data_IF_549053371765
#
_entry.id   IF_549053371765
#
_cell.length_a   1.000
_cell.length_b   1.000
_cell.length_c   1.000
_cell.angle_alpha   90.00
_cell.angle_beta   90.00
_cell.angle_gamma   90.00
#
_symmetry.space_group_name_H-M   'P 1'
#
loop_
_entity.id
_entity.type
_entity.pdbx_description
1 polymer ?
#
# COMPACT_ATOMS: atom_id res chain seq x y z
N UNK A 1 -6.17 23.23 5.28
CA UNK A 1 -7.27 21.71 4.54
C UNK A 1 -6.33 20.47 5.03
N UNK A 2 -6.61 20.32 6.70
CA UNK A 2 -5.56 19.04 7.02
C UNK A 2 -6.81 17.97 7.45
N UNK A 3 -7.09 17.21 6.61
CA UNK A 3 -8.29 16.17 7.12
C UNK A 3 -7.46 14.78 7.68
N UNK A 4 -5.99 14.89 7.67
CA UNK A 4 -5.47 14.15 8.81
C UNK A 4 -4.36 14.90 9.55
N UNK A 5 -3.65 14.29 10.58
CA UNK A 5 -2.44 15.50 10.84
C UNK A 5 -1.24 14.49 10.36
N UNK A 6 -1.34 13.22 9.65
CA UNK A 6 -0.41 12.93 8.94
C UNK A 6 0.04 12.73 7.41
N UNK A 7 -1.63 13.32 6.89
CA UNK A 7 -1.39 13.29 5.07
C UNK A 7 0.27 13.96 4.52
N UNK A 8 1.05 13.32 3.82
CA UNK A 8 1.90 13.87 3.18
C UNK A 8 1.58 15.51 2.36
N UNK A 9 2.43 16.23 2.55
CA UNK A 9 2.39 17.60 1.99
C UNK A 9 2.44 17.64 0.50
N UNK A 10 3.30 16.39 -0.08
CA UNK A 10 3.36 16.32 -1.64
C UNK A 10 2.44 15.52 -1.98
N UNK A 11 2.13 15.43 -3.09
CA UNK A 11 1.06 14.09 -3.98
C UNK A 11 2.40 13.74 -4.71
N UNK A 12 2.33 12.73 -5.25
CA UNK A 12 3.15 11.26 -6.00
C UNK A 12 2.41 11.15 -7.43
N UNK A 13 2.83 10.85 -8.16
CA UNK A 13 1.73 10.13 -8.69
C UNK A 13 2.10 8.41 -8.93
N UNK A 14 1.00 8.13 -8.30
CA UNK A 14 0.90 6.23 -7.63
C UNK A 14 0.43 5.58 -8.82
N UNK A 15 0.60 4.57 -8.43
CA UNK A 15 0.28 3.24 -9.59
C UNK A 15 -0.80 3.11 -9.23
N UNK A 16 -1.33 2.63 -7.65
CA UNK A 16 -2.71 2.74 -7.27
C UNK A 16 -2.54 1.06 -6.91
N UNK A 17 -2.08 0.38 -8.28
CA UNK A 17 -2.75 -1.33 -8.11
C UNK A 17 -1.29 -1.73 -8.28
N UNK A 18 -0.28 -1.63 -7.58
CA UNK A 18 1.01 -1.93 -7.01
C UNK A 18 1.24 -3.10 -6.39
N UNK A 19 0.74 -4.33 -7.04
CA UNK A 19 0.62 -5.63 -6.06
C UNK A 19 1.25 -6.95 -7.38
N UNK A 20 1.98 -8.11 -6.57
CA UNK A 20 2.83 -8.52 -7.46
C UNK A 20 2.48 -9.38 -8.73
N UNK A 21 0.96 -9.37 -8.96
CA UNK A 21 0.55 -9.53 -10.12
C UNK A 21 0.64 -9.09 -11.24
N UNK A 22 0.64 -7.34 -11.16
CA UNK A 22 1.32 -6.35 -11.54
C UNK A 22 2.51 -6.37 -12.08
N UNK A 23 3.35 -7.48 -11.76
CA UNK A 23 5.34 -7.25 -11.47
C UNK A 23 5.71 -7.83 -13.16
N UNK A 24 5.97 -7.88 -13.30
CA UNK A 24 6.77 -8.41 -14.77
C UNK A 24 8.47 -8.31 -14.28
N UNK A 25 8.84 -10.00 -14.00
CA UNK A 25 10.82 -10.53 -13.90
C UNK A 25 10.67 -11.58 -15.03
N UNK A 26 12.33 -11.53 -15.02
CA UNK A 26 13.06 -12.87 -15.88
C UNK A 26 13.57 -13.58 -14.61
N UNK A 27 13.01 -13.56 -13.83
CA UNK A 27 13.44 -14.64 -12.83
C UNK A 27 14.66 -14.00 -11.93
N UNK A 28 15.10 -13.24 -12.11
CA UNK A 28 16.70 -12.41 -11.36
C UNK A 28 16.26 -10.94 -10.76
N UNK A 29 15.44 -10.21 -12.00
CA UNK A 29 15.21 -8.38 -12.00
C UNK A 29 13.97 -8.64 -12.40
N UNK A 30 13.19 -7.60 -11.77
CA UNK A 30 12.24 -6.85 -12.03
C UNK A 30 12.07 -5.77 -13.54
N UNK A 31 11.40 -6.66 -14.64
CA UNK A 31 11.61 -5.97 -15.93
C UNK A 31 10.38 -5.26 -16.25
N UNK A 32 9.49 -5.57 -15.77
CA UNK A 32 8.14 -4.49 -16.24
C UNK A 32 7.25 -4.08 -14.92
N UNK A 33 6.11 -3.44 -15.12
CA UNK A 33 5.12 -2.83 -14.04
C UNK A 33 4.33 -2.45 -15.29
N UNK A 34 3.18 -3.24 -15.13
CA UNK A 34 1.97 -3.04 -15.78
C UNK A 34 0.81 -2.89 -15.02
N UNK A 35 -0.66 -2.43 -15.43
CA UNK A 35 -1.83 -2.01 -15.50
C UNK A 35 -1.93 -1.09 -13.96
N UNK A 36 -1.58 -0.35 -14.58
CA UNK A 36 -1.78 1.34 -13.29
C UNK A 36 -3.16 1.28 -13.93
N UNK A 37 -4.04 1.64 -12.37
CA UNK A 37 -4.95 2.66 -12.10
C UNK A 37 -4.65 4.16 -11.84
N UNK A 38 -3.92 4.44 -12.41
CA UNK A 38 -2.54 5.57 -11.56
C UNK A 38 -3.74 6.90 -11.08
N UNK A 39 -3.23 7.37 -9.71
CA UNK A 39 -4.03 8.58 -9.36
C UNK A 39 -2.41 9.32 -8.41
N UNK A 40 -3.06 10.70 -7.88
CA UNK A 40 -2.38 11.11 -7.40
C UNK A 40 -2.86 11.67 -6.03
N UNK A 41 -1.71 11.08 -4.91
CA UNK A 41 -1.72 10.32 -3.52
C UNK A 41 -0.35 10.40 -3.06
N UNK A 42 -0.70 9.44 -1.95
CA UNK A 42 0.31 9.36 -1.14
C UNK A 42 1.18 8.15 -1.64
N UNK A 43 2.59 8.24 -1.76
CA UNK A 43 3.17 6.71 -2.00
C UNK A 43 2.70 5.58 -1.95
N UNK A 44 2.71 5.85 -0.42
CA UNK A 44 2.40 4.72 0.99
C UNK A 44 1.32 4.01 0.02
N UNK A 45 0.26 4.25 -0.45
CA UNK A 45 -0.25 3.67 -1.08
C UNK A 45 0.10 2.43 -1.12
N UNK A 46 1.12 2.57 -2.53
CA UNK A 46 1.60 1.69 -3.62
C UNK A 46 2.42 0.32 -3.11
N UNK A 47 3.01 1.19 -1.50
CA UNK A 47 3.60 0.50 -0.37
C UNK A 47 2.77 -0.77 0.08
N UNK A 48 1.19 0.30 0.10
CA UNK A 48 0.20 -0.55 1.15
C UNK A 48 -0.24 -1.57 0.66
N UNK A 49 0.01 -1.89 -0.58
CA UNK A 49 -0.43 -2.71 -1.87
C UNK A 49 0.44 -3.94 -1.86
N UNK A 50 1.70 -3.92 -2.19
CA UNK A 50 2.72 -4.60 -2.35
C UNK A 50 3.47 -4.92 -1.05
N UNK A 51 3.47 -4.59 -0.15
CA UNK A 51 3.82 -5.20 1.31
C UNK A 51 3.85 -6.58 1.45
N UNK A 52 2.96 -7.24 1.15
CA UNK A 52 2.79 -8.71 1.41
C UNK A 52 3.18 -9.55 -0.04
N UNK A 53 4.04 -9.09 -0.90
CA UNK A 53 3.94 -9.37 -2.25
C UNK A 53 5.14 -10.70 -1.88
N UNK A 54 5.63 -10.29 -1.16
CA UNK A 54 7.19 -11.27 -0.53
C UNK A 54 7.11 -12.14 0.85
N UNK A 55 6.86 -13.67 0.90
CA UNK A 55 6.34 -14.06 2.01
C UNK A 55 8.16 -14.12 3.14
N UNK A 56 7.47 -13.37 4.04
CA UNK A 56 8.18 -13.49 4.88
C UNK A 56 9.70 -12.13 4.85
N UNK A 57 9.51 -11.38 4.39
CA UNK A 57 10.26 -9.71 4.16
C UNK A 57 9.19 -9.16 4.66
N UNK A 58 9.47 -7.94 5.46
CA UNK A 58 8.65 -6.46 5.75
C UNK A 58 8.77 -5.60 4.64
N UNK A 59 8.29 -6.02 3.25
CA UNK A 59 8.82 -4.94 2.68
C UNK A 59 8.32 -3.57 3.02
N UNK A 60 7.33 -3.08 3.75
CA UNK A 60 7.21 -1.39 4.18
C UNK A 60 8.77 -0.91 5.16
N UNK A 61 9.06 -2.02 5.79
CA UNK A 61 10.32 -1.62 6.43
C UNK A 61 11.55 -1.54 5.66
N UNK A 62 11.76 -2.53 4.80
CA UNK A 62 12.59 -2.38 3.53
C UNK A 62 12.66 -0.66 2.91
N UNK A 63 11.26 -0.75 2.51
CA UNK A 63 10.78 0.75 2.10
C UNK A 63 11.46 2.26 2.82
N UNK A 64 11.43 1.84 4.34
CA UNK A 64 11.16 2.95 5.17
C UNK A 64 13.18 3.20 5.16
N UNK A 65 13.62 2.05 5.35
CA UNK A 65 15.28 1.72 5.21
C UNK A 65 15.87 2.76 4.44
N UNK A 66 15.32 2.29 3.15
CA UNK A 66 16.28 2.09 1.88
C UNK A 66 15.85 4.26 1.42
N UNK A 67 14.85 4.17 1.75
CA UNK A 67 14.73 6.22 1.87
C UNK A 67 15.09 6.14 2.87
N UNK A 68 15.41 6.38 4.40
CA UNK A 68 16.41 6.55 5.23
C UNK A 68 17.67 6.51 4.28
N UNK A 69 18.48 5.61 3.69
CA UNK A 69 20.04 5.33 3.06
C UNK A 69 19.83 6.47 2.26
N UNK A 70 18.77 6.99 1.54
CA UNK A 70 18.79 7.75 0.21
C UNK A 70 18.73 8.95 0.99
N UNK A 71 18.68 9.70 2.21
CA UNK A 71 18.58 10.71 2.96
C UNK A 71 17.38 11.20 2.80
N UNK A 72 16.19 10.59 2.89
CA UNK A 72 15.22 11.16 2.57
C UNK A 72 14.18 10.37 3.56
N UNK A 73 14.28 10.40 4.91
CA UNK A 73 13.69 9.60 5.44
C UNK A 73 11.77 10.26 5.23
N UNK A 74 10.96 8.93 5.42
CA UNK A 74 9.82 9.27 4.94
C UNK A 74 8.72 9.53 6.66
N UNK A 75 8.56 10.90 6.82
CA UNK A 75 7.94 11.54 7.60
C UNK A 75 6.82 10.88 8.09
N UNK A 76 6.42 10.84 9.41
CA UNK A 76 5.51 9.94 10.14
C UNK A 76 4.74 8.31 9.12
N UNK A 77 5.89 7.80 9.09
CA UNK A 77 6.08 6.70 7.88
C UNK A 77 4.91 5.68 8.69
N UNK A 78 4.74 5.05 9.89
CA UNK A 78 3.89 4.27 10.41
C UNK A 78 2.07 4.93 10.43
N UNK A 79 2.06 6.04 10.94
CA UNK A 79 0.82 6.95 10.31
C UNK A 79 0.33 6.76 8.96
N UNK A 80 1.04 6.99 8.43
CA UNK A 80 0.69 7.04 7.11
C UNK A 80 0.66 5.73 6.34
N UNK A 81 1.62 4.49 6.80
CA UNK A 81 1.33 3.31 6.26
C UNK A 81 0.03 2.64 6.41
N UNK A 82 -0.15 2.96 7.94
CA UNK A 82 -1.71 2.50 8.76
C UNK A 82 -2.76 3.34 7.56
N UNK A 83 -2.93 4.41 7.33
CA UNK A 83 -3.82 4.97 6.57
C UNK A 83 -3.96 4.87 4.86
N UNK A 84 -2.82 4.29 4.75
CA UNK A 84 -3.18 3.68 3.13
C UNK A 84 -3.29 2.50 2.64
N UNK A 85 -3.11 1.62 4.13
CA UNK A 85 -4.02 0.40 4.57
C UNK A 85 -5.09 0.57 4.47
N UNK A 86 -5.76 1.14 5.36
CA UNK A 86 -7.15 1.54 5.75
C UNK A 86 -8.16 1.77 4.09
N UNK A 87 -6.67 2.83 3.33
CA UNK A 87 -7.63 3.25 2.06
C UNK A 87 -7.79 2.29 1.61
N UNK A 88 -6.73 1.53 0.82
CA UNK A 88 -6.98 0.30 0.21
C UNK A 88 -7.91 -1.13 0.27
N UNK A 89 -7.29 -0.91 2.10
CA UNK A 89 -8.73 -1.92 2.55
C UNK A 89 -10.15 -1.56 2.42
N UNK A 90 -10.24 -0.34 2.49
CA UNK A 90 -11.41 0.23 1.67
C UNK A 90 -12.32 0.03 0.48
N UNK A 91 -11.09 0.46 -0.76
CA UNK A 91 -11.53 -0.36 -2.16
C UNK A 91 -11.58 -1.51 -1.74
N UNK A 92 -11.00 -2.53 -1.19
CA UNK A 92 -11.05 -3.70 -1.51
C UNK A 92 -12.35 -4.75 -1.18
N UNK A 93 -12.87 -4.08 0.02
CA UNK A 93 -14.26 -3.84 0.83
C UNK A 93 -14.97 -3.95 -0.24
N UNK A 94 -15.46 -2.55 -0.76
CA UNK A 94 -16.10 -2.52 -1.38
C UNK A 94 -16.03 -3.55 -2.91
N UNK A 95 -15.16 -3.79 -3.27
CA UNK A 95 -14.79 -4.88 -4.50
C UNK A 95 -15.14 -5.92 -3.97
N UNK A 96 -14.55 -7.01 -3.03
CA UNK A 96 -15.62 -7.85 -2.82
C UNK A 96 -17.17 -7.93 -2.25
N UNK A 97 -17.81 -7.22 -2.04
CA UNK A 97 -19.02 -6.59 -1.86
C UNK A 97 -19.84 -6.53 -2.41
N UNK A 98 -19.26 -6.39 -4.05
CA UNK A 98 -19.68 -6.12 -4.91
C UNK A 98 -19.59 -6.99 -6.00
N UNK A 99 -18.53 -7.70 -5.60
CA UNK A 99 -18.34 -9.58 -6.02
C UNK A 99 -19.01 -10.75 -5.67
N UNK A 100 -19.83 -10.09 -4.54
CA UNK A 100 -20.27 -11.58 -3.30
C UNK A 100 -19.45 -12.56 -3.09
N UNK A 101 -18.09 -12.11 -2.59
CA UNK A 101 -16.78 -12.46 -2.44
C UNK A 101 -16.88 -12.67 -0.75
N UNK A 102 -17.52 -13.25 0.00
CA UNK A 102 -17.70 -13.03 1.27
C UNK A 102 -16.47 -13.15 2.31
N UNK A 103 -16.21 -14.55 2.14
CA UNK A 103 -14.91 -15.00 2.78
C UNK A 103 -13.86 -13.68 2.55
N UNK A 104 -13.45 -13.29 1.06
CA UNK A 104 -12.93 -12.36 1.03
C UNK A 104 -12.85 -10.82 1.47
N UNK A 105 -14.19 -10.68 1.65
CA UNK A 105 -14.82 -9.20 2.55
C UNK A 105 -14.53 -9.72 3.79
N UNK A 106 -14.57 -10.54 4.92
CA UNK A 106 -14.98 -10.93 6.22
C UNK A 106 -13.37 -10.93 6.45
N UNK A 107 -12.16 -11.66 5.98
CA UNK A 107 -10.73 -12.01 6.01
C UNK A 107 -10.15 -10.50 5.73
N UNK A 108 -10.58 -9.40 5.01
CA UNK A 108 -9.90 -8.58 4.89
C UNK A 108 -10.32 -7.32 5.87
N UNK A 109 -11.65 -7.52 6.07
CA UNK A 109 -12.17 -6.56 7.25
C UNK A 109 -11.51 -6.52 8.56
N UNK A 110 -11.46 -8.35 8.81
CA UNK A 110 -11.00 -8.26 10.16
C UNK A 110 -9.59 -8.12 10.19
N UNK A 111 -8.83 -8.52 9.46
CA UNK A 111 -7.00 -7.96 8.86
C UNK A 111 -7.47 -6.28 9.54
N UNK A 112 -8.05 -5.21 8.93
CA UNK A 112 -8.54 -3.97 8.72
C UNK A 112 -8.68 -3.63 10.52
N UNK A 113 -9.40 -4.05 11.37
CA UNK A 113 -9.82 -3.86 12.48
C UNK A 113 -8.81 -4.41 13.77
N UNK A 114 -8.09 -5.36 12.90
CA UNK A 114 -7.08 -5.73 14.02
C UNK A 114 -5.17 -4.89 14.28
N UNK A 115 -5.57 -4.03 12.93
CA UNK A 115 -4.43 -2.58 13.08
C UNK A 115 -4.35 -2.07 14.41
N UNK A 116 -3.10 -1.89 14.45
CA UNK A 116 -2.94 -0.84 15.87
C UNK A 116 -3.57 0.49 15.63
N UNK A 117 -4.03 0.98 16.05
CA UNK A 117 -4.41 2.84 16.39
C UNK A 117 -3.29 3.29 16.30
N UNK A 118 -3.35 4.14 15.64
CA UNK A 118 -2.23 5.08 15.36
C UNK A 118 -2.28 6.55 16.71
#
# INVERSE_FOLDING_TARGET
>A
MAFCSYNAAHRHFVHNDCHEWNIISDGSSITGIIDAGFIYGDFMIDIATIEEAVPGIDLGEAFRVHYEHLGKPIDNFKERLIGARYFKGLDGLRFFAKMGWDHAYIELRDKLLSLPKG
#
